data_IF_098082461565
#
_entry.id   IF_098082461565
#
_cell.length_a   1.000
_cell.length_b   1.000
_cell.length_c   1.000
_cell.angle_alpha   90.00
_cell.angle_beta   90.00
_cell.angle_gamma   90.00
#
_symmetry.space_group_name_H-M   'P 1'
#
loop_
_entity.id
_entity.type
_entity.pdbx_description
1 polymer ?
#
# COMPACT_ATOMS: atom_id res chain seq x y z
N UNK A 1 0.24 -19.18 8.82
CA UNK A 1 -0.25 -20.00 10.35
C UNK A 1 -0.17 -20.77 11.04
N UNK A 2 -0.66 -21.74 10.46
CA UNK A 2 -0.45 -22.96 10.70
C UNK A 2 1.17 -23.37 11.44
N UNK A 3 1.86 -22.61 10.19
CA UNK A 3 2.88 -23.18 10.07
C UNK A 3 3.67 -22.15 11.62
N UNK A 4 3.46 -21.40 11.79
CA UNK A 4 3.85 -20.49 12.74
C UNK A 4 3.66 -21.10 14.30
N UNK A 5 2.04 -21.64 14.21
CA UNK A 5 1.63 -22.55 15.65
C UNK A 5 2.67 -24.06 15.92
N UNK A 6 3.46 -24.78 14.65
CA UNK A 6 3.98 -25.89 14.72
C UNK A 6 5.53 -25.73 14.85
N UNK A 7 6.13 -24.46 14.73
CA UNK A 7 6.91 -23.53 15.17
C UNK A 7 7.17 -23.42 16.26
N UNK A 8 5.85 -22.67 16.86
CA UNK A 8 6.16 -22.21 18.33
C UNK A 8 6.03 -23.15 19.15
N UNK A 9 5.40 -24.56 18.81
CA UNK A 9 5.13 -25.56 19.68
C UNK A 9 6.27 -26.71 19.49
N UNK A 10 7.03 -26.67 18.40
CA UNK A 10 8.20 -27.17 18.03
C UNK A 10 9.14 -26.82 19.25
N UNK A 11 9.78 -25.27 19.27
CA UNK A 11 10.50 -24.73 19.98
C UNK A 11 10.33 -24.68 21.44
N UNK A 12 9.00 -24.38 22.11
CA UNK A 12 8.43 -24.75 23.06
C UNK A 12 9.21 -26.20 23.84
N UNK A 13 8.81 -27.18 22.77
CA UNK A 13 9.57 -28.47 23.32
C UNK A 13 10.54 -28.74 23.82
N UNK A 14 11.21 -27.81 22.27
CA UNK A 14 13.01 -28.29 21.88
C UNK A 14 13.99 -27.53 22.99
N UNK A 15 12.86 -26.29 23.78
CA UNK A 15 14.02 -25.58 24.71
C UNK A 15 12.75 -25.73 26.20
N UNK A 16 12.48 -26.68 26.30
CA UNK A 16 11.56 -27.07 27.85
C UNK A 16 10.96 -25.42 27.95
N UNK A 17 10.55 -25.29 27.31
CA UNK A 17 9.64 -23.47 27.68
C UNK A 17 8.16 -23.90 27.48
N UNK A 18 7.72 -24.65 27.83
CA UNK A 18 6.24 -24.93 27.60
C UNK A 18 5.08 -23.92 28.24
N UNK A 19 5.80 -23.44 29.52
CA UNK A 19 4.91 -22.35 30.20
C UNK A 19 5.50 -20.95 29.96
N UNK A 20 6.17 -20.83 29.03
CA UNK A 20 6.61 -19.65 28.44
C UNK A 20 5.85 -18.80 27.75
N UNK A 21 5.26 -17.69 28.51
CA UNK A 21 4.40 -16.78 27.24
C UNK A 21 5.08 -16.17 25.80
N UNK A 22 4.09 -16.47 24.82
CA UNK A 22 4.59 -15.70 23.38
C UNK A 22 3.66 -14.60 22.95
N UNK A 23 4.14 -14.00 22.80
CA UNK A 23 3.90 -12.61 22.30
C UNK A 23 4.18 -12.65 20.64
N UNK A 24 3.28 -12.53 19.79
CA UNK A 24 3.03 -12.10 18.04
C UNK A 24 3.68 -11.13 17.67
N UNK A 25 4.63 -10.36 17.27
CA UNK A 25 4.32 -8.98 16.24
C UNK A 25 4.50 -8.95 15.62
N UNK A 26 3.64 -8.34 14.26
CA UNK A 26 4.15 -7.99 12.83
C UNK A 26 3.70 -6.63 12.40
N UNK A 27 4.27 -6.15 11.25
CA UNK A 27 3.43 -5.09 10.76
C UNK A 27 2.95 -5.44 8.78
N UNK A 28 1.95 -4.66 8.67
CA UNK A 28 1.47 -4.72 7.99
C UNK A 28 0.75 -6.33 7.31
N UNK A 29 1.00 -6.97 6.03
CA UNK A 29 0.93 -8.08 6.21
C UNK A 29 0.94 -9.13 7.31
N UNK A 30 2.13 -9.08 8.04
CA UNK A 30 2.57 -9.30 9.24
C UNK A 30 1.79 -9.30 10.57
N UNK A 31 1.38 -8.22 10.52
CA UNK A 31 0.44 -7.16 11.38
C UNK A 31 -1.11 -8.19 10.98
N UNK A 32 -1.50 -8.16 9.65
CA UNK A 32 -3.12 -9.31 9.68
C UNK A 32 -2.89 -10.67 10.71
N UNK A 33 -1.79 -11.15 9.92
CA UNK A 33 -1.34 -12.37 10.47
C UNK A 33 -1.33 -12.82 11.94
N UNK A 34 -0.65 -11.05 12.59
CA UNK A 34 0.17 -11.09 14.31
C UNK A 34 -1.76 -11.02 14.82
N UNK A 35 -2.83 -10.74 13.89
CA UNK A 35 -3.61 -10.15 14.82
C UNK A 35 -4.90 -11.11 14.67
N UNK A 36 -4.79 -12.64 13.32
CA UNK A 36 -5.38 -13.22 12.79
C UNK A 36 -5.39 -14.47 13.82
N UNK A 37 -3.45 -14.48 13.96
CA UNK A 37 -3.23 -15.88 14.74
C UNK A 37 -3.29 -15.26 16.06
N UNK A 38 -3.88 -14.67 16.36
CA UNK A 38 -4.15 -14.29 18.21
C UNK A 38 -5.23 -14.78 18.66
N UNK A 39 -6.50 -14.50 17.34
CA UNK A 39 -7.94 -14.58 17.14
C UNK A 39 -8.16 -16.04 16.73
N UNK A 40 -7.40 -16.88 16.41
CA UNK A 40 -7.49 -18.72 15.80
C UNK A 40 -6.48 -19.48 16.70
N UNK A 41 -5.41 -18.94 17.72
CA UNK A 41 -4.79 -19.58 18.20
C UNK A 41 -4.42 -19.01 20.38
N UNK A 42 -4.94 -18.89 20.67
CA UNK A 42 -5.23 -18.11 21.40
C UNK A 42 -4.54 -18.78 22.86
N UNK A 43 -4.57 -20.20 22.68
CA UNK A 43 -4.01 -21.04 23.52
C UNK A 43 -2.47 -21.11 22.99
N UNK A 44 -1.74 -20.09 22.04
CA UNK A 44 -0.43 -20.52 21.92
C UNK A 44 0.17 -19.16 21.86
N UNK A 45 -0.36 -18.05 21.61
CA UNK A 45 -0.06 -16.68 21.93
C UNK A 45 -0.81 -15.65 22.52
N UNK A 46 -0.34 -15.33 23.79
CA UNK A 46 -0.89 -14.90 25.00
C UNK A 46 -1.45 -13.34 24.60
N UNK A 47 -0.36 -12.69 23.56
CA UNK A 47 -0.67 -11.33 22.67
C UNK A 47 -0.18 -11.19 21.44
N UNK A 48 -0.47 -9.89 21.20
CA UNK A 48 -0.60 -9.61 20.06
C UNK A 48 -0.04 -8.11 19.62
N UNK A 49 0.74 -7.87 19.03
CA UNK A 49 0.82 -6.43 18.64
C UNK A 49 1.16 -6.01 16.88
N UNK A 50 -0.50 -5.70 16.67
CA UNK A 50 -0.70 -5.82 15.03
C UNK A 50 -0.19 -4.63 14.56
N UNK A 51 1.07 -3.48 13.75
CA UNK A 51 1.52 -2.85 13.52
C UNK A 51 0.86 -2.85 11.69
N UNK A 52 0.46 -1.42 11.75
CA UNK A 52 -0.32 -0.88 10.59
C UNK A 52 -0.83 -2.14 9.69
N UNK A 53 -1.48 -2.94 10.27
CA UNK A 53 -2.47 -4.09 9.84
C UNK A 53 -3.94 -3.60 9.26
N UNK A 54 -4.00 -3.73 7.91
CA UNK A 54 -5.17 -3.33 7.08
C UNK A 54 -6.61 -4.15 7.33
N UNK A 55 -6.83 -4.71 8.39
CA UNK A 55 -8.01 -5.79 8.27
C UNK A 55 -9.05 -5.09 8.31
N UNK A 56 -9.74 -4.63 7.62
CA UNK A 56 -10.13 -4.22 7.27
C UNK A 56 -10.57 -3.92 5.89
N UNK A 57 -9.60 -3.78 5.51
CA UNK A 57 -9.52 -3.49 3.87
C UNK A 57 -9.94 -4.45 2.71
N UNK A 58 -11.54 -4.76 3.17
CA UNK A 58 -11.74 -6.19 2.66
C UNK A 58 -13.26 -5.49 2.15
N UNK A 59 -13.66 -6.03 1.19
CA UNK A 59 -15.36 -6.19 0.44
C UNK A 59 -15.60 -4.59 0.57
N UNK A 60 -16.87 -4.05 0.97
CA UNK A 60 -16.86 -2.69 1.01
C UNK A 60 -16.62 -2.28 2.72
N UNK A 61 -15.78 -2.93 3.61
CA UNK A 61 -16.03 -2.45 5.14
C UNK A 61 -15.28 -1.40 5.26
N UNK A 62 -14.28 -0.86 4.44
CA UNK A 62 -13.39 0.26 4.44
C UNK A 62 -13.28 0.82 3.49
N UNK A 63 -13.65 2.32 2.36
CA UNK A 63 -13.90 2.74 1.46
C UNK A 63 -12.73 2.37 0.33
N UNK A 64 -12.70 2.15 -0.76
CA UNK A 64 -11.67 1.66 -2.02
C UNK A 64 -10.75 2.81 -2.42
N UNK A 65 -11.25 4.18 -2.34
CA UNK A 65 -10.29 5.55 -2.03
C UNK A 65 -9.51 5.49 -1.10
N UNK A 66 -10.09 4.92 0.09
CA UNK A 66 -9.08 5.56 1.57
C UNK A 66 -7.85 5.22 1.45
N UNK A 67 -6.96 3.64 0.64
CA UNK A 67 -5.25 4.37 0.81
C UNK A 67 -4.49 5.67 -0.19
N UNK A 68 -5.33 5.92 -1.27
CA UNK A 68 -5.13 6.96 -1.74
C UNK A 68 -5.51 8.48 -1.73
N UNK A 69 -6.45 8.98 -0.93
CA UNK A 69 -6.71 9.63 -0.83
C UNK A 69 -5.84 10.25 0.73
N UNK A 70 -5.01 9.36 1.27
CA UNK A 70 -4.33 8.89 2.45
C UNK A 70 -2.70 9.61 1.90
N UNK A 71 -2.48 8.82 0.41
CA UNK A 71 -1.35 9.57 -0.40
C UNK A 71 -1.77 11.03 -0.48
N UNK A 72 -2.79 11.48 -1.44
CA UNK A 72 -3.21 12.38 -1.41
C UNK A 72 -2.93 13.14 -0.44
N UNK A 73 -3.42 13.21 0.66
CA UNK A 73 -3.19 13.86 1.90
C UNK A 73 -1.54 14.65 2.44
N UNK A 74 -1.07 13.37 2.50
CA UNK A 74 0.75 13.31 2.91
C UNK A 74 1.03 14.44 1.73
N UNK A 75 1.10 14.26 0.30
CA UNK A 75 1.93 15.08 -0.74
C UNK A 75 1.28 16.47 -0.52
N UNK A 76 -0.31 16.74 -0.22
CA UNK A 76 -0.38 18.11 -0.10
C UNK A 76 -0.05 18.53 1.06
N UNK A 77 -0.12 17.92 2.43
CA UNK A 77 0.48 18.75 3.43
C UNK A 77 1.73 18.95 3.24
N UNK A 78 2.59 17.86 2.46
CA UNK A 78 4.55 17.77 3.06
C UNK A 78 4.14 19.00 1.84
N UNK A 79 3.61 19.85 0.45
CA UNK A 79 3.34 20.83 -0.05
C UNK A 79 2.36 20.43 -1.69
N UNK A 80 1.82 22.17 -1.06
CA UNK A 80 0.32 22.11 -2.34
C UNK A 80 0.98 22.17 -3.28
N UNK A 81 2.17 23.13 -3.66
CA UNK A 81 2.89 23.26 -5.07
C UNK A 81 3.38 22.04 -5.88
N UNK A 82 3.81 21.24 -4.96
CA UNK A 82 3.98 19.87 -5.91
C UNK A 82 3.27 19.13 -5.99
N UNK A 83 1.83 19.18 -5.02
CA UNK A 83 0.82 18.07 -5.12
C UNK A 83 -0.15 18.68 -6.69
N UNK A 84 -0.57 19.97 -6.66
CA UNK A 84 -1.38 20.86 -7.43
C UNK A 84 0.02 20.41 -9.13
N UNK A 85 1.36 20.25 -8.90
CA UNK A 85 2.06 19.83 -10.19
C UNK A 85 1.66 18.78 -10.29
N UNK A 86 1.50 17.62 -9.54
CA UNK A 86 1.20 16.29 -10.17
C UNK A 86 -0.02 16.56 -10.73
N UNK A 87 -1.13 16.94 -9.74
CA UNK A 87 -2.35 16.40 -9.94
C UNK A 87 -2.50 16.58 -11.59
N UNK A 88 -1.94 18.35 -11.93
CA UNK A 88 -2.07 18.76 -13.33
C UNK A 88 -1.19 18.12 -14.53
N UNK A 89 -0.19 17.26 -14.16
CA UNK A 89 0.89 16.59 -15.06
C UNK A 89 0.00 15.42 -15.36
N UNK A 90 -0.92 14.66 -15.52
CA UNK A 90 -1.60 13.76 -15.86
C UNK A 90 -1.94 13.96 -17.13
N UNK A 91 -3.08 15.41 -17.06
CA UNK A 91 -3.26 16.41 -18.19
C UNK A 91 -2.78 16.10 -19.31
N UNK A 92 -1.42 16.63 -19.17
CA UNK A 92 -0.41 17.32 -19.68
C UNK A 92 0.29 16.11 -20.71
N UNK A 93 0.79 15.17 -19.59
CA UNK A 93 1.00 13.49 -20.01
C UNK A 93 -0.15 13.36 -21.35
N UNK A 94 -1.17 13.28 -21.15
CA UNK A 94 -2.51 12.85 -21.86
C UNK A 94 -2.34 13.53 -23.16
N UNK A 95 -2.18 15.03 -23.21
CA UNK A 95 -1.97 15.68 -24.35
C UNK A 95 -1.13 15.61 -25.04
N UNK A 96 0.07 15.65 -25.04
CA UNK A 96 1.74 14.96 -25.34
C UNK A 96 1.14 13.54 -25.96
N UNK A 97 1.05 12.45 -25.55
CA UNK A 97 0.33 11.50 -25.78
C UNK A 97 -0.25 11.16 -26.97
N UNK A 98 -1.13 11.85 -27.19
CA UNK A 98 -2.54 12.68 -28.33
C UNK A 98 -1.84 12.84 -29.66
N UNK A 99 -0.65 13.22 -29.56
CA UNK A 99 0.47 14.28 -30.78
C UNK A 99 1.02 13.14 -31.37
N UNK A 100 1.56 13.22 -32.74
CA UNK A 100 1.99 12.38 -33.33
C UNK A 100 3.70 12.39 -33.00
N UNK A 101 4.17 11.07 -32.36
CA UNK A 101 4.82 10.82 -31.99
C UNK A 101 4.99 11.08 -30.44
N UNK A 102 3.75 11.00 -29.80
CA UNK A 102 4.14 11.81 -28.35
C UNK A 102 4.49 10.71 -27.47
N UNK A 103 4.14 9.65 -27.63
CA UNK A 103 5.32 8.35 -26.65
C UNK A 103 6.33 8.41 -26.84
N UNK A 104 7.19 8.66 -28.38
CA UNK A 104 8.42 9.22 -28.35
C UNK A 104 9.17 10.07 -27.73
N UNK A 105 8.54 11.58 -27.64
CA UNK A 105 8.33 12.72 -26.89
C UNK A 105 8.56 12.18 -25.28
N UNK A 106 7.99 11.71 -24.68
CA UNK A 106 7.61 11.02 -23.71
C UNK A 106 8.42 10.57 -23.43
N UNK A 107 8.92 9.39 -24.04
CA UNK A 107 9.96 8.31 -23.41
C UNK A 107 11.40 8.89 -23.47
N UNK A 108 11.75 9.78 -24.53
CA UNK A 108 13.01 10.84 -24.36
C UNK A 108 12.53 11.66 -23.12
N UNK A 109 11.45 12.42 -22.88
CA UNK A 109 11.73 13.61 -21.92
C UNK A 109 11.72 12.57 -20.72
N UNK A 110 11.43 11.35 -20.44
CA UNK A 110 11.22 10.30 -18.79
C UNK A 110 12.44 9.43 -18.64
N UNK A 111 13.77 9.85 -19.82
CA UNK A 111 14.49 8.89 -20.12
C UNK A 111 14.03 7.64 -19.97
N UNK A 112 13.26 6.69 -20.39
CA UNK A 112 12.40 5.77 -20.37
C UNK A 112 13.66 4.72 -20.82
N UNK A 113 14.10 3.35 -20.55
CA UNK A 113 15.00 2.36 -21.32
C UNK A 113 14.35 1.54 -22.50
N UNK A 114 13.23 1.54 -22.19
CA UNK A 114 12.20 1.16 -23.97
C UNK A 114 11.32 2.23 -24.19
N UNK A 115 11.11 2.19 -25.47
CA UNK A 115 9.97 3.32 -26.10
C UNK A 115 8.78 2.83 -25.61
N UNK A 116 7.85 3.46 -25.04
CA UNK A 116 6.78 3.64 -24.33
C UNK A 116 5.68 2.94 -25.45
N UNK A 117 4.72 1.99 -25.23
CA UNK A 117 3.89 1.30 -26.18
C UNK A 117 2.51 2.40 -25.86
N UNK A 118 2.10 2.30 -24.76
CA UNK A 118 1.39 3.00 -24.11
C UNK A 118 1.17 4.27 -23.13
N UNK A 119 0.35 5.05 -22.91
CA UNK A 119 0.50 5.85 -22.19
C UNK A 119 0.51 5.63 -20.48
N UNK A 120 -0.53 4.68 -20.57
CA UNK A 120 -0.67 3.59 -18.94
C UNK A 120 0.76 3.90 -18.81
N UNK A 121 1.87 3.50 -19.32
CA UNK A 121 3.37 2.59 -18.76
C UNK A 121 3.73 3.38 -18.31
N UNK A 122 3.88 4.77 -18.31
CA UNK A 122 4.38 6.25 -18.01
C UNK A 122 3.43 6.58 -16.22
N UNK A 123 2.20 6.77 -16.98
CA UNK A 123 1.06 6.59 -15.95
C UNK A 123 1.06 5.39 -14.64
N UNK A 124 1.21 4.54 -14.71
CA UNK A 124 1.34 3.28 -13.68
C UNK A 124 3.05 3.70 -12.75
N UNK A 125 3.49 3.61 -13.45
CA UNK A 125 5.18 3.93 -13.20
C UNK A 125 4.92 5.11 -12.46
N UNK A 126 4.54 6.22 -12.70
CA UNK A 126 4.10 7.37 -11.75
C UNK A 126 3.45 7.44 -10.50
N UNK A 127 2.50 6.46 -10.77
CA UNK A 127 1.76 6.14 -9.77
C UNK A 127 2.42 5.49 -8.36
N UNK A 128 3.04 4.45 -9.46
CA UNK A 128 3.34 3.73 -8.55
C UNK A 128 5.01 4.44 -7.20
N UNK A 129 5.18 5.55 -7.78
CA UNK A 129 6.16 5.97 -7.35
C UNK A 129 5.54 6.48 -6.07
N UNK A 130 4.64 7.67 -6.70
CA UNK A 130 4.02 8.29 -5.38
C UNK A 130 3.48 7.94 -4.19
N UNK A 131 2.84 6.67 -4.43
CA UNK A 131 1.91 5.39 -3.65
C UNK A 131 3.15 5.23 -2.71
N UNK A 132 4.12 4.41 -3.40
CA UNK A 132 5.87 3.97 -2.28
C UNK A 132 5.91 5.25 -1.17
N UNK A 133 5.91 6.11 -2.30
CA UNK A 133 6.61 7.31 -1.07
C UNK A 133 5.89 7.66 -0.20
N UNK A 134 4.41 7.42 -0.49
CA UNK A 134 3.83 7.82 0.42
C UNK A 134 3.57 6.74 1.83
N UNK A 135 3.80 5.66 1.01
CA UNK A 135 3.41 4.39 2.01
C UNK A 135 4.77 4.29 2.74
N UNK A 136 6.48 4.73 2.64
CA UNK A 136 7.42 4.48 3.32
C UNK A 136 8.03 5.78 3.57
N UNK A 137 6.80 7.19 3.99
CA UNK A 137 7.29 8.45 4.53
C UNK A 137 7.65 8.57 6.51
N UNK A 138 8.70 7.56 6.11
CA UNK A 138 9.15 8.12 7.86
C UNK A 138 11.32 8.17 8.14
N UNK A 139 10.99 8.34 9.11
CA UNK A 139 12.49 9.08 9.21
C UNK A 139 13.53 7.54 9.30
N UNK A 140 14.91 7.86 8.23
CA UNK A 140 15.02 9.30 8.45
C UNK A 140 15.23 9.92 6.86
N UNK A 141 14.14 9.17 5.99
CA UNK A 141 14.46 8.96 4.37
C UNK A 141 13.42 10.50 3.96
N UNK A 142 12.07 10.35 4.53
CA UNK A 142 10.75 11.03 4.22
C UNK A 142 10.43 11.15 2.84
N UNK A 143 10.56 10.16 2.07
CA UNK A 143 10.33 9.81 0.46
C UNK A 143 9.18 11.27 0.17
N UNK A 144 8.10 11.24 0.49
CA UNK A 144 7.48 12.16 0.06
C UNK A 144 8.09 13.56 -0.01
N UNK A 145 8.80 14.24 0.71
CA UNK A 145 9.76 15.05 0.93
C UNK A 145 10.48 15.49 0.53
N UNK A 146 11.36 13.79 -0.49
CA UNK A 146 12.06 14.19 -1.34
C UNK A 146 11.93 14.21 -2.78
N UNK A 147 10.42 13.24 -3.22
CA UNK A 147 10.29 13.88 -4.50
C UNK A 147 9.95 15.33 -4.57
N UNK A 148 8.91 16.09 -3.67
CA UNK A 148 8.29 17.06 -3.45
C UNK A 148 9.64 18.31 -3.47
N UNK A 149 10.71 17.88 -3.17
CA UNK A 149 11.93 18.52 -3.07
C UNK A 149 12.79 18.97 -4.71
N UNK A 150 12.64 17.60 -5.40
CA UNK A 150 12.62 17.25 -6.74
C UNK A 150 11.87 18.18 -7.85
N UNK A 151 10.31 18.47 -7.40
CA UNK A 151 9.76 18.86 -8.54
C UNK A 151 9.89 20.18 -8.30
N UNK A 152 9.70 21.00 -6.84
CA UNK A 152 9.78 21.99 -6.51
C UNK A 152 10.86 22.57 -6.70
N UNK A 153 12.29 22.41 -6.97
CA UNK A 153 13.24 22.83 -6.97
C UNK A 153 13.44 23.51 -8.86
N UNK A 154 12.63 22.30 -9.56
CA UNK A 154 13.31 22.84 -10.80
C UNK A 154 11.64 24.04 -11.49
N UNK A 155 10.64 23.74 -10.38
CA UNK A 155 10.03 25.71 -10.56
C UNK A 155 10.82 26.02 -10.64
N UNK A 156 11.73 26.66 -9.89
CA UNK A 156 12.55 27.89 -9.26
C UNK A 156 13.74 27.86 -11.15
N UNK A 157 13.69 27.18 -11.99
CA UNK A 157 14.67 27.09 -13.30
C UNK A 157 13.55 27.40 -13.91
N UNK A 158 12.43 27.73 -14.09
CA UNK A 158 11.56 27.70 -15.28
C UNK A 158 11.33 27.02 -16.36
N UNK A 159 11.41 25.51 -15.70
CA UNK A 159 11.28 24.22 -16.50
C UNK A 159 9.58 24.10 -16.54
N UNK A 160 9.31 23.06 -17.74
CA UNK A 160 8.31 22.38 -18.11
C UNK A 160 7.63 21.59 -17.46
N UNK A 161 6.31 21.82 -16.52
CA UNK A 161 5.63 20.76 -15.65
C UNK A 161 5.78 19.31 -15.73
N UNK A 162 6.34 18.87 -17.10
CA UNK A 162 6.66 17.04 -17.12
C UNK A 162 8.00 17.26 -17.19
N UNK A 163 9.31 17.98 -17.14
CA UNK A 163 10.26 18.02 -16.76
C UNK A 163 10.45 18.18 -14.52
N UNK A 164 9.50 19.40 -14.40
CA UNK A 164 9.95 19.33 -12.72
C UNK A 164 9.31 17.90 -12.34
N UNK A 165 8.49 16.97 -13.28
CA UNK A 165 7.64 15.33 -12.44
C UNK A 165 8.88 14.77 -12.93
N UNK A 166 9.84 14.80 -13.82
CA UNK A 166 11.25 13.89 -14.01
C UNK A 166 12.00 14.51 -13.21
N UNK A 167 12.06 15.52 -12.59
CA UNK A 167 13.11 16.42 -11.26
C UNK A 167 12.74 15.38 -10.01
N UNK A 168 11.53 15.34 -9.73
CA UNK A 168 11.16 14.38 -9.33
C UNK A 168 11.31 12.95 -8.83
N UNK A 169 11.35 12.07 -9.86
CA UNK A 169 11.58 11.10 -10.29
C UNK A 169 12.89 10.49 -9.93
N UNK A 170 14.12 11.67 -10.31
CA UNK A 170 15.36 11.59 -10.63
C UNK A 170 15.86 11.65 -8.99
N UNK A 171 14.86 12.56 -8.33
CA UNK A 171 15.49 12.85 -6.84
C UNK A 171 14.83 11.60 -5.60
N UNK A 172 14.16 11.01 -6.19
CA UNK A 172 13.50 9.37 -5.54
C UNK A 172 14.44 8.51 -6.03
N UNK A 173 14.50 7.62 -7.49
CA UNK A 173 14.89 6.96 -7.64
C UNK A 173 16.90 7.09 -7.90
N UNK A 174 16.76 8.18 -7.98
CA UNK A 174 18.82 8.74 -8.24
C UNK A 174 18.94 8.45 -9.64
N UNK A 175 19.74 9.62 -10.35
CA UNK A 175 19.86 10.09 -11.28
C UNK A 175 20.53 8.68 -12.14
N UNK A 176 19.82 7.60 -13.19
CA UNK A 176 20.13 7.22 -14.05
C UNK A 176 20.07 7.13 -15.16
N UNK A 177 20.89 6.07 -16.08
CA UNK A 177 21.03 6.02 -17.85
C UNK A 177 19.59 6.11 -18.09
N UNK A 178 18.67 5.42 -17.53
CA UNK A 178 17.02 5.32 -18.46
C UNK A 178 16.54 4.94 -16.61
N UNK A 179 15.18 4.87 -17.32
CA UNK A 179 14.28 4.26 -15.92
C UNK A 179 13.11 3.23 -16.46
N UNK A 180 13.13 2.21 -16.07
CA UNK A 180 12.20 0.98 -16.58
C UNK A 180 10.87 1.13 -15.86
N UNK A 181 9.88 1.32 -17.00
CA UNK A 181 8.40 1.66 -16.59
C UNK A 181 7.51 0.25 -15.68
N UNK A 182 8.68 -0.81 -16.28
CA UNK A 182 8.30 -2.00 -15.12
C UNK A 182 8.62 -2.41 -14.17
N UNK A 183 9.46 -1.59 -12.83
CA UNK A 183 10.65 -1.47 -11.67
C UNK A 183 9.69 -2.04 -11.16
N UNK A 184 8.04 -1.74 -10.61
CA UNK A 184 7.29 -1.96 -9.78
C UNK A 184 6.50 -2.98 -9.88
N UNK A 185 6.64 -3.49 -11.49
CA UNK A 185 5.74 -4.87 -11.51
C UNK A 185 6.25 -6.06 -11.68
N UNK A 186 7.63 -6.33 -11.56
CA UNK A 186 7.84 -7.33 -11.87
C UNK A 186 7.63 -8.45 -11.40
N UNK A 187 8.11 -9.73 -11.84
CA UNK A 187 7.42 -11.11 -11.58
C UNK A 187 8.14 -11.48 -9.69
N UNK A 188 9.37 -10.75 -9.38
CA UNK A 188 9.99 -11.79 -8.45
C UNK A 188 8.87 -10.86 -7.19
N UNK A 189 7.86 -10.64 -7.71
CA UNK A 189 6.81 -10.08 -6.34
C UNK A 189 5.58 -11.50 -6.73
N UNK A 190 5.78 -12.38 -7.11
CA UNK A 190 4.93 -13.38 -7.72
C UNK A 190 3.97 -13.85 -6.67
N UNK A 191 4.08 -14.07 -5.47
CA UNK A 191 3.97 -14.42 -4.06
C UNK A 191 2.96 -13.67 -3.49
N UNK A 192 3.06 -12.74 -3.20
CA UNK A 192 2.09 -11.60 -2.58
C UNK A 192 1.03 -10.99 -3.90
N UNK A 193 1.64 -11.13 -4.75
CA UNK A 193 0.73 -11.08 -6.30
C UNK A 193 -0.31 -12.06 -6.22
N UNK A 194 0.12 -13.42 -5.94
CA UNK A 194 -0.75 -14.89 -5.89
C UNK A 194 -1.54 -14.59 -4.88
N UNK A 195 -1.14 -14.01 -3.71
CA UNK A 195 -2.05 -14.42 -2.27
C UNK A 195 -3.11 -12.79 -2.40
N UNK A 196 -2.52 -11.80 -3.39
CA UNK A 196 -3.82 -10.89 -3.62
C UNK A 196 -5.12 -11.69 -4.48
N UNK A 197 -4.34 -12.05 -5.62
CA UNK A 197 -4.95 -12.92 -6.54
C UNK A 197 -5.73 -14.11 -6.35
N UNK A 198 -5.87 -14.72 -5.04
CA UNK A 198 -6.48 -15.72 -4.75
C UNK A 198 -7.21 -14.81 -3.42
N UNK A 199 -6.65 -15.32 -1.80
CA UNK A 199 -7.24 -14.63 -0.97
C UNK A 199 -7.39 -13.29 -0.33
N UNK A 200 -6.44 -12.77 -0.77
CA UNK A 200 -6.26 -11.47 0.13
C UNK A 200 -7.09 -10.12 -1.16
N UNK A 201 -8.08 -10.30 -1.57
CA UNK A 201 -8.52 -9.18 -2.52
C UNK A 201 -9.08 -8.18 -1.63
N UNK A 202 -7.98 -7.20 -2.18
CA UNK A 202 -8.03 -5.85 -1.16
C UNK A 202 -8.77 -4.65 -2.38
N UNK A 203 -9.79 -4.32 -2.55
CA UNK A 203 -10.57 -3.83 -3.36
C UNK A 203 -10.46 -1.93 -3.66
N UNK A 204 -8.42 -2.08 -3.45
CA UNK A 204 -8.23 -0.58 -3.52
C UNK A 204 -8.20 0.50 -4.70
N UNK A 205 -8.64 1.44 -5.24
CA UNK A 205 -8.81 1.81 -6.25
C UNK A 205 -8.64 3.87 -5.96
N UNK A 206 -9.18 4.81 -6.86
CA UNK A 206 -9.33 5.87 -6.42
C UNK A 206 -9.94 6.61 -7.50
N UNK A 207 -10.75 7.54 -6.52
CA UNK A 207 -11.63 8.66 -7.38
C UNK A 207 -11.69 10.04 -7.50
N UNK A 208 -12.58 10.56 -7.91
CA UNK A 208 -12.29 12.30 -8.34
C UNK A 208 -11.21 13.37 -7.29
N UNK A 209 -11.12 12.58 -6.02
CA UNK A 209 -10.98 13.54 -4.60
C UNK A 209 -9.95 13.25 -4.78
N UNK A 210 -8.73 12.79 -5.10
CA UNK A 210 -7.51 12.17 -5.42
C UNK A 210 -6.50 13.33 -6.36
N UNK A 211 -4.97 13.06 -5.91
CA UNK A 211 -4.41 13.66 -6.86
C UNK A 211 -4.09 12.98 -8.27
N UNK A 212 -5.18 12.00 -8.57
CA UNK A 212 -4.47 10.96 -9.40
C UNK A 212 -5.75 10.76 -10.28
N UNK A 213 -5.67 10.61 -11.44
CA UNK A 213 -6.58 10.15 -12.37
C UNK A 213 -7.79 9.65 -12.05
N UNK A 214 -8.96 9.53 -12.07
CA UNK A 214 -10.30 8.31 -11.60
C UNK A 214 -9.99 6.89 -12.20
N UNK A 215 -9.26 5.80 -11.19
CA UNK A 215 -9.44 4.68 -11.40
C UNK A 215 -10.32 3.47 -10.45
N UNK A 216 -11.43 3.33 -10.30
CA UNK A 216 -11.77 2.85 -9.34
C UNK A 216 -11.60 1.17 -9.47
N UNK A 217 -11.42 0.69 -8.12
CA UNK A 217 -11.44 -0.87 -8.45
C UNK A 217 -12.36 -1.37 -9.05
N UNK A 218 -12.00 -1.93 -10.42
CA UNK A 218 -12.95 -3.73 -11.04
C UNK A 218 -12.78 -4.81 -10.96
N UNK A 219 -13.40 -5.56 -9.79
CA UNK A 219 -13.47 -7.01 -10.00
C UNK A 219 -13.44 -7.91 -11.14
N UNK A 220 -13.99 -7.64 -12.15
CA UNK A 220 -13.86 -8.04 -13.29
C UNK A 220 -12.81 -8.13 -13.86
N UNK A 221 -12.50 -6.76 -14.16
CA UNK A 221 -10.93 -6.72 -14.89
C UNK A 221 -9.67 -8.05 -13.83
N UNK A 222 -9.82 -7.03 -12.39
CA UNK A 222 -9.28 -8.08 -11.72
C UNK A 222 -8.90 -9.50 -11.55
N UNK A 223 -10.20 -10.59 -11.88
CA UNK A 223 -10.77 -11.58 -11.93
C UNK A 223 -9.90 -12.25 -13.34
N UNK A 224 -9.79 -11.29 -14.01
CA UNK A 224 -9.28 -11.59 -15.71
C UNK A 224 -7.52 -11.85 -15.38
N UNK A 225 -7.35 -10.81 -14.46
CA UNK A 225 -5.81 -10.82 -14.65
C UNK A 225 -5.27 -11.83 -14.32
N UNK A 226 -5.96 -12.00 -12.82
CA UNK A 226 -5.04 -12.75 -11.91
C UNK A 226 -5.56 -14.25 -12.77
N UNK A 227 -6.54 -14.97 -13.58
CA UNK A 227 -6.76 -16.01 -14.26
C UNK A 227 -5.42 -16.02 -15.15
N UNK A 228 -5.19 -14.81 -15.68
CA UNK A 228 -4.25 -15.14 -16.62
C UNK A 228 -2.91 -15.11 -15.95
N UNK A 229 -2.53 -14.47 -15.48
CA UNK A 229 -1.41 -14.64 -14.76
C UNK A 229 -0.73 -15.89 -13.84
N UNK A 230 -1.50 -16.34 -13.18
CA UNK A 230 -1.59 -17.74 -12.15
C UNK A 230 -2.77 -18.83 -12.55
N UNK A 231 -3.84 -18.56 -13.46
CA UNK A 231 -4.61 -19.61 -12.93
C UNK A 231 -5.44 -19.71 -12.25
N UNK A 232 -6.01 -18.89 -11.16
CA UNK A 232 -6.36 -18.86 -9.95
C UNK A 232 -7.63 -17.75 -10.23
N UNK A 233 -8.69 -17.78 -9.32
CA UNK A 233 -9.85 -17.34 -9.34
C UNK A 233 -9.94 -16.69 -8.24
N UNK A 234 -9.72 -15.22 -8.32
CA UNK A 234 -9.82 -14.70 -6.43
C UNK A 234 -11.07 -14.78 -5.57
N UNK A 235 -11.04 -15.26 -5.00
CA UNK A 235 -12.30 -14.99 -4.07
C UNK A 235 -12.39 -13.99 -2.78
N UNK A 236 -13.45 -12.69 -2.93
CA UNK A 236 -13.06 -11.81 -2.51
C UNK A 236 -13.90 -11.85 -1.04
N UNK A 237 -14.70 -12.64 -0.92
CA UNK A 237 -15.29 -12.90 0.61
C UNK A 237 -14.46 -13.86 1.34
N UNK A 238 -13.48 -14.82 0.85
CA UNK A 238 -12.89 -15.51 1.63
C UNK A 238 -12.35 -15.18 3.17
N UNK A 239 -11.66 -14.22 3.54
CA UNK A 239 -11.07 -13.41 4.19
C UNK A 239 -12.45 -12.56 5.35
N UNK A 240 -13.22 -12.00 4.58
CA UNK A 240 -13.93 -11.40 5.25
C UNK A 240 -15.03 -12.58 5.92
N UNK A 241 -15.68 -14.11 5.25
CA UNK A 241 -16.22 -15.03 5.97
C UNK A 241 -15.28 -16.15 6.98
N UNK A 242 -13.97 -16.00 6.74
CA UNK A 242 -13.20 -16.69 7.55
C UNK A 242 -12.70 -16.22 8.77
N UNK A 243 -12.41 -14.46 9.08
CA UNK A 243 -11.94 -13.61 10.03
C UNK A 243 -13.35 -12.74 10.88
N UNK A 244 -14.81 -12.63 9.98
CA UNK A 244 -15.53 -11.92 10.89
C UNK A 244 -16.16 -10.92 9.47
N UNK A 245 -15.47 -10.22 8.78
CA UNK A 245 -15.78 -9.44 7.70
C UNK A 245 -16.70 -7.82 8.75
N UNK A 246 -17.48 -7.84 7.87
CA UNK A 246 -18.13 -6.63 8.61
C UNK A 246 -18.11 -6.54 10.01
N UNK A 247 -18.38 -7.67 10.79
CA UNK A 247 -18.56 -8.11 12.36
C UNK A 247 -17.29 -8.27 13.11
N UNK A 248 -16.26 -7.93 11.86
CA UNK A 248 -15.33 -8.23 12.39
C UNK A 248 -14.74 -7.68 14.13
N UNK A 249 -15.32 -6.55 13.87
CA UNK A 249 -15.12 -5.29 15.70
C UNK A 249 -16.17 -6.51 16.54
N UNK A 250 -16.64 -6.78 16.18
CA UNK A 250 -17.93 -7.54 17.07
C UNK A 250 -17.54 -8.51 17.51
N UNK A 251 -16.78 -9.65 16.16
CA UNK A 251 -15.67 -10.55 16.78
C UNK A 251 -14.78 -10.67 17.41
N UNK A 252 -14.06 -9.21 17.13
CA UNK A 252 -12.70 -9.31 18.06
C UNK A 252 -13.41 -8.70 20.07
N UNK A 253 -14.36 -8.21 19.49
CA UNK A 253 -15.01 -7.60 20.75
C UNK A 253 -15.82 -9.07 21.67
N UNK A 254 -16.12 -10.06 21.34
CA UNK A 254 -16.68 -10.93 21.75
C UNK A 254 -15.52 -12.04 21.77
N UNK A 255 -14.69 -12.62 21.27
CA UNK A 255 -13.70 -13.53 21.30
C UNK A 255 -12.28 -13.25 21.47
N UNK A 256 -12.24 -12.08 20.74
CA UNK A 256 -10.82 -11.73 20.99
C UNK A 256 -10.51 -11.25 22.14
N UNK A 257 -9.06 -10.84 22.11
CA UNK A 257 -7.72 -10.07 23.61
C UNK A 257 -6.62 -10.35 23.87
N UNK A 258 -6.29 -9.10 24.01
CA UNK A 258 -4.75 -8.90 24.21
C UNK A 258 -3.68 -8.70 22.92
N UNK A 259 -4.94 -7.59 22.37
CA UNK A 259 -4.22 -7.35 20.82
C UNK A 259 -4.25 -5.59 20.71
N UNK A 260 -2.57 -5.29 20.50
CA UNK A 260 -2.53 -3.61 20.03
C UNK A 260 -2.69 -3.54 18.57
N UNK A 261 -2.96 -2.69 18.46
CA UNK A 261 -3.32 -2.42 17.02
C UNK A 261 -2.77 -0.91 16.96
N UNK A 262 -1.95 -1.12 16.36
CA UNK A 262 -0.80 0.47 16.07
C UNK A 262 -0.98 1.05 14.64
N UNK A 263 -1.26 2.32 14.17
CA UNK A 263 -1.15 2.71 12.79
C UNK A 263 -0.66 3.75 13.26
N UNK A 264 -0.23 4.03 12.11
CA UNK A 264 0.35 5.60 11.53
C UNK A 264 -0.62 6.29 10.56
N UNK A 265 -0.72 7.59 10.65
CA UNK A 265 -2.09 8.43 10.01
C UNK A 265 -1.58 8.57 9.08
N UNK A 266 -0.17 8.89 9.02
CA UNK A 266 0.42 8.83 7.18
C UNK A 266 0.51 7.93 6.49
N UNK A 267 0.04 6.34 7.02
CA UNK A 267 0.18 5.32 5.99
C UNK A 267 -1.02 5.41 5.54
N UNK A 268 -0.75 5.08 4.27
CA UNK A 268 -2.15 4.95 3.48
C UNK A 268 -3.12 3.52 3.90
N UNK A 269 -1.96 2.65 4.41
CA UNK A 269 -2.62 1.47 4.68
C UNK A 269 -4.21 1.91 6.29
N UNK A 270 -3.54 2.93 7.21
CA UNK A 270 -4.18 3.03 8.22
C UNK A 270 -5.50 3.51 7.92
N UNK A 271 -6.08 3.61 6.60
CA UNK A 271 -7.60 3.56 6.27
C UNK A 271 -8.45 2.24 6.46
N UNK A 272 -7.86 0.86 5.87
CA UNK A 272 -8.53 -0.48 6.60
C UNK A 272 -7.76 -1.07 7.99
N UNK A 273 -6.90 -0.63 8.83
CA UNK A 273 -6.72 0.16 10.00
C UNK A 273 -7.69 -0.54 11.13
N UNK A 274 -7.42 -0.75 12.47
CA UNK A 274 -8.07 -0.54 13.46
C UNK A 274 -7.77 0.39 13.99
N UNK A 275 -8.33 1.67 14.03
CA UNK A 275 -8.55 3.13 14.79
C UNK A 275 -8.64 3.71 16.15
N UNK A 276 -9.66 2.67 16.67
CA UNK A 276 -10.42 2.94 17.67
C UNK A 276 -10.18 1.69 18.53
N UNK A 277 -10.15 2.02 20.05
CA UNK A 277 -10.31 0.85 21.10
C UNK A 277 -11.45 -0.08 20.64
N UNK A 278 -11.45 -1.44 21.07
CA UNK A 278 -13.21 -2.45 20.71
C UNK A 278 -12.79 -2.97 21.93
N UNK A 279 -12.60 -3.31 22.60
CA UNK A 279 -12.12 -3.25 24.40
C UNK A 279 -11.15 -3.27 25.31
N UNK A 280 -11.00 -3.31 26.46
CA UNK A 280 -10.48 -2.77 27.55
C UNK A 280 -9.15 -3.70 27.15
N UNK A 281 -9.09 -4.60 26.45
CA UNK A 281 -7.55 -5.62 26.00
C UNK A 281 -7.61 -5.60 24.83
N UNK A 282 -8.24 -4.98 23.71
CA UNK A 282 -8.20 -4.82 22.15
C UNK A 282 -7.94 -3.39 21.87
N UNK A 283 -6.56 -2.78 21.77
CA UNK A 283 -6.71 -1.24 22.20
C UNK A 283 -5.84 -0.69 20.71
N UNK A 284 -5.99 0.60 20.50
CA UNK A 284 -5.96 1.04 19.80
C UNK A 284 -4.87 2.16 19.73
N UNK A 285 -3.42 2.24 19.34
CA UNK A 285 -2.34 3.21 19.19
C UNK A 285 -2.12 3.90 17.43
N UNK A 286 -2.08 5.63 17.58
CA UNK A 286 -2.39 6.10 16.74
C UNK A 286 -1.00 6.64 16.85
N UNK A 287 -0.17 7.22 15.36
CA UNK A 287 0.77 8.18 15.29
C UNK A 287 0.13 9.27 14.29
N UNK A 288 -0.48 10.16 14.82
CA UNK A 288 -1.04 11.32 13.85
C UNK A 288 0.21 11.73 13.13
N UNK A 289 1.35 11.86 13.57
CA UNK A 289 2.60 12.24 12.51
C UNK A 289 3.41 11.35 11.73
N UNK A 290 3.06 9.87 12.13
CA UNK A 290 3.74 8.58 12.32
C UNK A 290 3.38 7.62 10.76
N UNK A 291 4.47 7.34 10.23
CA UNK A 291 3.83 5.95 9.67
C UNK A 291 4.74 4.81 10.53
N UNK A 292 3.59 3.30 10.91
CA UNK A 292 4.58 3.03 11.64
C UNK A 292 4.61 1.25 11.10
N UNK A 293 5.65 1.00 10.04
CA UNK A 293 5.92 -0.26 9.65
C UNK A 293 6.42 -0.97 10.50
#
# INVERSE_FOLDING_TARGET
>A
MADYAAVIMHLKKKYSAKNSPVIVIGGSYGGMLTSWFRLKYPHIALGALASSAPILYFDDIAPQEGYYSIVTKDFKETSESCYNTIRESWGEIEKIASKPNGLSILSKKFKTCYPLNRTFELEDFLDSIYAEAAQYDYPPEFPVSIVCGGINKASAARTDILDRIFSGVVAYLGNRSCYDMNEFNYPDTDEWRWQTCSELVMPIGHENNSMFPPAPFNLKNYIKDCKSLFGVLPQPRWITTYYGGHDLKLILQRFGSNIIFSNGLRDPYSSGGVLNNISDSIVAVSAVNGILD
#
